data_IF_091706084629
#
_entry.id   IF_091706084629
#
_cell.length_a   1.000
_cell.length_b   1.000
_cell.length_c   1.000
_cell.angle_alpha   90.00
_cell.angle_beta   90.00
_cell.angle_gamma   90.00
#
_symmetry.space_group_name_H-M   'P 1'
#
loop_
_entity.id
_entity.type
_entity.pdbx_description
1 polymer ?
#
# COMPACT_ATOMS: atom_id res chain seq x y z
N UNK A 1 -5.68 -9.36 -13.74
CA UNK A 1 -6.93 -10.21 -13.76
C UNK A 1 -7.70 -8.98 -12.83
N UNK A 2 -7.45 -8.71 -11.52
CA UNK A 2 -8.52 -8.09 -10.75
C UNK A 2 -8.67 -6.63 -11.72
N UNK A 3 -7.66 -5.81 -11.77
CA UNK A 3 -7.87 -4.32 -12.52
C UNK A 3 -8.96 -4.51 -13.80
N UNK A 4 -9.56 -5.29 -14.50
CA UNK A 4 -9.94 -5.90 -15.82
C UNK A 4 -11.71 -5.95 -14.74
N UNK A 5 -11.66 -6.60 -14.45
CA UNK A 5 -12.81 -7.36 -13.36
C UNK A 5 -13.37 -5.89 -12.69
N UNK A 6 -12.67 -4.98 -12.58
CA UNK A 6 -12.86 -3.73 -11.93
C UNK A 6 -13.42 -3.06 -12.82
N UNK A 7 -13.13 -2.74 -14.01
CA UNK A 7 -14.03 -2.17 -15.22
C UNK A 7 -14.63 -2.78 -15.60
N UNK A 8 -14.74 -4.33 -15.55
CA UNK A 8 -16.32 -4.67 -16.14
C UNK A 8 -17.31 -5.14 -15.37
N UNK A 9 -16.76 -4.68 -13.69
CA UNK A 9 -17.62 -5.24 -12.67
C UNK A 9 -18.70 -3.54 -12.92
N UNK A 10 -18.07 -2.09 -13.28
CA UNK A 10 -18.47 -1.22 -12.94
C UNK A 10 -19.44 -1.22 -15.00
N UNK A 11 -19.42 -1.40 -15.55
CA UNK A 11 -19.98 -1.51 -16.85
C UNK A 11 -20.77 -1.60 -16.72
N UNK A 12 -20.68 -3.23 -16.40
CA UNK A 12 -22.15 -3.91 -16.17
C UNK A 12 -23.28 -3.36 -14.95
N UNK A 13 -22.76 -2.57 -13.65
CA UNK A 13 -23.31 -2.03 -12.58
C UNK A 13 -24.10 -0.31 -13.64
N UNK A 14 -23.54 -0.08 -13.74
CA UNK A 14 -23.47 1.51 -14.97
C UNK A 14 -25.18 0.94 -15.80
N UNK A 15 -24.63 0.24 -17.03
CA UNK A 15 -25.73 0.18 -17.73
C UNK A 15 -26.60 -0.80 -17.18
N UNK A 16 -26.26 -1.83 -17.21
CA UNK A 16 -27.28 -2.83 -16.94
C UNK A 16 -28.29 -2.72 -15.20
N UNK A 17 -27.83 -2.69 -14.23
CA UNK A 17 -28.56 -2.93 -13.32
C UNK A 17 -28.58 -1.98 -12.36
N UNK A 18 -28.21 -0.57 -12.74
CA UNK A 18 -28.19 0.53 -11.67
C UNK A 18 -28.97 2.39 -13.15
N UNK A 19 -29.18 1.58 -14.54
CA UNK A 19 -29.72 2.34 -15.03
C UNK A 19 -29.19 3.75 -15.47
N UNK A 20 -28.25 3.56 -15.39
CA UNK A 20 -26.84 4.94 -15.73
C UNK A 20 -26.48 6.16 -14.64
N UNK A 21 -26.75 4.64 -12.97
CA UNK A 21 -26.97 5.75 -11.54
C UNK A 21 -25.14 5.33 -11.22
N UNK A 22 -24.43 6.49 -11.75
CA UNK A 22 -22.83 6.49 -11.84
C UNK A 22 -22.31 6.45 -10.28
N UNK A 23 -22.90 6.87 -8.91
CA UNK A 23 -22.26 6.85 -8.11
C UNK A 23 -22.96 5.42 -7.51
N UNK A 24 -24.01 4.72 -7.84
CA UNK A 24 -24.20 3.63 -7.08
C UNK A 24 -23.00 2.32 -7.58
N UNK A 25 -23.48 2.47 -9.03
CA UNK A 25 -22.15 1.70 -9.87
C UNK A 25 -20.42 1.90 -9.47
N UNK A 26 -20.06 2.58 -9.46
CA UNK A 26 -18.91 3.25 -8.47
C UNK A 26 -18.91 2.58 -7.41
N UNK A 27 -19.69 2.85 -6.48
CA UNK A 27 -19.85 2.09 -4.92
C UNK A 27 -19.89 0.75 -5.21
N UNK A 28 -20.65 0.26 -6.07
CA UNK A 28 -20.65 -1.58 -6.06
C UNK A 28 -19.33 -1.93 -6.46
N UNK A 29 -18.60 -1.56 -7.70
CA UNK A 29 -17.71 -1.86 -8.65
C UNK A 29 -16.34 -1.82 -7.60
N UNK A 30 -16.19 -0.75 -6.93
CA UNK A 30 -14.91 -0.51 -5.47
C UNK A 30 -15.19 -1.25 -4.79
N UNK A 31 -16.51 -1.31 -4.21
CA UNK A 31 -16.79 -2.36 -3.04
C UNK A 31 -16.20 -4.05 -2.67
N UNK A 32 -16.95 -4.65 -4.48
CA UNK A 32 -16.83 -5.69 -4.76
C UNK A 32 -14.82 -6.23 -4.89
N UNK A 33 -14.30 -5.06 -5.64
CA UNK A 33 -12.79 -5.02 -5.79
C UNK A 33 -11.83 -4.75 -4.37
N UNK A 34 -12.76 -4.63 -3.38
CA UNK A 34 -11.96 -4.41 -1.85
C UNK A 34 -12.13 -5.35 -1.00
N UNK A 35 -13.07 -6.27 -1.34
CA UNK A 35 -13.77 -7.16 -0.51
C UNK A 35 -12.97 -8.12 -1.82
N UNK A 36 -12.52 -8.40 -2.93
CA UNK A 36 -11.65 -9.77 -3.02
C UNK A 36 -10.45 -9.53 -2.66
N UNK A 37 -9.77 -8.06 -2.38
CA UNK A 37 -8.59 -8.16 -1.64
C UNK A 37 -8.61 -8.55 -0.16
N UNK A 38 -9.59 -8.28 0.69
CA UNK A 38 -10.14 -8.71 1.78
C UNK A 38 -10.02 -10.17 1.82
N UNK A 39 -10.58 -10.93 0.90
CA UNK A 39 -10.76 -12.32 0.31
C UNK A 39 -9.65 -13.29 0.52
N UNK A 40 -8.62 -12.76 -0.17
CA UNK A 40 -7.22 -13.12 -0.76
C UNK A 40 -6.20 -12.81 0.74
N UNK A 41 -6.72 -12.19 2.00
CA UNK A 41 -5.86 -11.90 2.95
C UNK A 41 -5.91 -12.33 3.72
N UNK A 42 -7.12 -13.62 3.94
CA UNK A 42 -7.43 -14.56 4.68
C UNK A 42 -7.84 -13.93 6.38
N UNK A 43 -8.65 -12.89 5.96
CA UNK A 43 -9.56 -12.35 7.26
C UNK A 43 -10.15 -12.71 7.62
N UNK A 44 -10.50 -14.19 8.08
CA UNK A 44 -11.87 -15.09 8.30
C UNK A 44 -12.30 -14.13 9.23
N UNK A 45 -11.85 -13.50 9.67
CA UNK A 45 -12.78 -12.94 11.48
C UNK A 45 -13.25 -11.30 10.89
N UNK A 46 -13.16 -10.63 9.87
CA UNK A 46 -14.07 -9.43 9.19
C UNK A 46 -14.93 -9.97 8.40
N UNK A 47 -15.28 -10.98 7.73
CA UNK A 47 -15.70 -11.58 6.72
C UNK A 47 -17.51 -11.77 6.89
N UNK A 48 -17.66 -12.22 8.18
CA UNK A 48 -19.06 -12.53 8.96
C UNK A 48 -19.59 -10.96 9.31
N UNK A 49 -18.94 -9.97 9.88
CA UNK A 49 -19.53 -8.84 10.18
C UNK A 49 -19.68 -7.77 9.36
N UNK A 50 -18.94 -8.29 8.07
CA UNK A 50 -19.44 -7.46 6.84
C UNK A 50 -20.12 -7.78 5.77
N UNK A 51 -20.53 -9.23 5.57
CA UNK A 51 -21.29 -10.07 4.89
C UNK A 51 -22.84 -9.35 5.99
N UNK A 52 -22.63 -9.10 7.27
CA UNK A 52 -24.19 -8.16 7.60
C UNK A 52 -23.93 -7.01 7.46
N UNK A 53 -22.96 -6.42 6.99
CA UNK A 53 -22.68 -4.93 6.67
C UNK A 53 -23.42 -4.69 5.68
N UNK A 54 -23.32 -5.35 4.50
CA UNK A 54 -23.30 -5.21 3.10
C UNK A 54 -25.14 -5.90 3.59
N UNK A 55 -25.57 -6.64 4.29
CA UNK A 55 -27.32 -7.58 3.98
C UNK A 55 -27.65 -6.08 5.01
N UNK A 56 -27.37 -5.35 6.13
CA UNK A 56 -27.88 -4.02 6.30
C UNK A 56 -27.73 -2.90 5.81
N UNK A 57 -26.89 -2.76 4.52
CA UNK A 57 -26.49 -1.70 3.94
C UNK A 57 -28.21 -1.85 2.81
N UNK A 58 -28.07 -2.80 2.37
CA UNK A 58 -28.99 -3.09 1.28
C UNK A 58 -30.47 -3.25 1.83
N UNK A 59 -30.86 -3.43 3.07
CA UNK A 59 -31.72 -3.34 3.91
C UNK A 59 -32.27 -1.96 4.68
N UNK A 60 -31.06 -1.05 4.34
CA UNK A 60 -31.72 0.81 5.32
C UNK A 60 -31.95 1.48 4.54
N UNK A 61 -32.05 1.67 2.71
CA UNK A 61 -32.60 2.91 2.14
C UNK A 61 -32.44 4.16 2.10
N UNK A 62 -31.07 4.66 2.36
CA UNK A 62 -30.49 5.92 3.39
C UNK A 62 -29.14 6.25 2.60
N UNK A 63 -28.51 5.40 1.60
CA UNK A 63 -27.19 5.73 1.88
C UNK A 63 -26.97 7.18 0.03
N UNK A 64 -28.57 7.41 -0.06
CA UNK A 64 -28.30 8.49 -1.26
C UNK A 64 -27.73 9.36 -0.68
N UNK A 65 -27.34 10.08 0.70
CA UNK A 65 -27.03 11.24 0.66
C UNK A 65 -25.43 10.87 1.25
N UNK A 66 -24.64 9.92 1.30
CA UNK A 66 -23.25 9.79 2.04
C UNK A 66 -22.48 8.67 1.14
N UNK A 67 -23.25 8.54 -0.54
CA UNK A 67 -22.77 7.72 -1.40
C UNK A 67 -21.49 8.35 -2.02
N UNK A 68 -21.65 9.48 -2.43
CA UNK A 68 -20.27 10.16 -3.10
C UNK A 68 -18.92 10.38 -1.38
N UNK A 69 -19.44 10.43 -0.71
CA UNK A 69 -18.28 10.23 0.22
C UNK A 69 -17.53 9.02 0.77
N UNK A 70 -18.32 7.73 0.40
CA UNK A 70 -18.12 6.48 0.34
C UNK A 70 -17.11 6.26 -0.52
N UNK A 71 -17.54 6.34 -2.07
CA UNK A 71 -17.47 6.21 -2.76
C UNK A 71 -15.11 7.42 -3.36
N UNK A 72 -15.60 8.49 -2.39
CA UNK A 72 -14.11 9.46 -1.88
C UNK A 72 -13.30 8.67 -1.12
N UNK A 73 -13.88 7.59 -0.16
CA UNK A 73 -13.17 6.69 0.92
C UNK A 73 -12.45 5.79 0.21
N UNK A 74 -13.11 4.91 -0.41
CA UNK A 74 -13.12 4.35 -1.41
C UNK A 74 -11.73 3.85 -2.87
N UNK A 75 -12.29 4.99 -3.64
CA UNK A 75 -11.06 5.50 -4.12
C UNK A 75 -9.96 5.98 -3.86
N UNK A 76 -9.56 6.27 -2.49
CA UNK A 76 -8.69 7.32 -1.69
C UNK A 76 -8.09 5.82 -1.45
N UNK A 77 -8.54 5.08 -0.62
CA UNK A 77 -7.76 3.97 -0.65
C UNK A 77 -7.21 3.40 -1.79
N UNK A 78 -8.13 3.11 -3.04
CA UNK A 78 -7.55 2.30 -3.84
C UNK A 78 -5.65 2.67 -4.60
N UNK A 79 -6.30 4.32 -4.95
CA UNK A 79 -5.04 5.29 -4.97
C UNK A 79 -4.14 5.16 -4.39
N UNK A 80 -4.46 4.86 -3.03
CA UNK A 80 -3.10 5.34 -1.83
C UNK A 80 -2.36 3.78 -2.30
N UNK A 81 -3.09 2.11 -2.60
CA UNK A 81 -2.55 1.47 -2.41
C UNK A 81 -1.94 1.04 -3.69
N UNK A 82 -2.23 2.11 -4.62
CA UNK A 82 -1.56 2.12 -5.74
C UNK A 82 -0.17 2.76 -5.96
N UNK A 83 -0.25 4.21 -4.88
CA UNK A 83 0.78 4.71 -4.87
C UNK A 83 2.36 4.10 -4.07
N UNK A 84 1.90 3.39 -3.03
CA UNK A 84 2.58 2.58 -1.87
C UNK A 84 3.41 1.42 -3.02
N UNK A 85 2.29 0.90 -3.59
CA UNK A 85 3.13 -0.54 -4.81
C UNK A 85 4.21 0.03 -5.76
N UNK A 86 3.32 1.35 -6.27
CA UNK A 86 4.22 2.13 -7.35
C UNK A 86 5.97 2.80 -6.51
N UNK A 87 5.82 3.54 -5.62
CA UNK A 87 7.02 4.13 -4.80
C UNK A 87 7.79 3.18 -4.27
N UNK A 88 7.08 1.58 -4.09
CA UNK A 88 8.08 0.64 -3.43
C UNK A 88 8.68 0.03 -4.84
N UNK A 89 7.56 -0.13 -5.35
CA UNK A 89 8.20 -1.15 -6.82
C UNK A 89 9.23 -0.50 -7.18
N UNK A 90 9.30 0.61 -8.30
CA UNK A 90 9.59 1.76 -8.90
C UNK A 90 10.98 2.57 -7.98
N UNK A 91 10.52 3.34 -7.32
CA UNK A 91 11.41 4.13 -6.56
C UNK A 91 11.90 3.30 -5.50
N UNK A 92 12.05 2.65 -4.88
CA UNK A 92 12.70 2.05 -3.61
C UNK A 92 13.50 0.96 -4.21
N UNK A 93 13.07 0.19 -5.21
CA UNK A 93 13.89 -0.71 -6.05
C UNK A 93 14.88 -0.51 -7.44
N UNK A 94 15.12 0.77 -7.26
CA UNK A 94 15.43 1.61 -8.47
C UNK A 94 15.76 1.12 -9.73
N UNK A 95 13.84 0.78 -10.45
CA UNK A 95 13.61 0.17 -11.56
C UNK A 95 13.84 1.72 -12.84
N UNK A 96 14.58 1.75 -13.30
CA UNK A 96 15.56 2.55 -14.24
C UNK A 96 14.49 2.62 -15.46
N UNK A 97 14.32 1.77 -15.79
CA UNK A 97 13.42 1.48 -16.87
C UNK A 97 12.27 1.56 -17.44
N UNK A 98 11.20 2.13 -15.70
CA UNK A 98 10.19 2.64 -16.00
C UNK A 98 10.05 4.14 -16.11
N UNK A 99 9.06 4.44 -16.66
CA UNK A 99 8.18 6.08 -16.55
C UNK A 99 8.48 7.25 -15.78
N UNK A 100 7.83 6.46 -14.86
CA UNK A 100 7.83 7.22 -13.04
C UNK A 100 9.00 7.33 -13.07
N UNK A 101 10.57 6.30 -13.12
CA UNK A 101 11.88 6.79 -12.55
C UNK A 101 12.53 7.72 -13.33
N UNK A 102 12.39 7.85 -14.58
CA UNK A 102 12.66 8.44 -15.75
C UNK A 102 11.72 10.14 -15.45
N UNK A 103 10.61 10.49 -14.80
CA UNK A 103 10.31 11.59 -14.65
C UNK A 103 10.90 11.94 -13.44
N UNK A 104 11.12 10.94 -12.40
CA UNK A 104 11.85 11.57 -11.13
C UNK A 104 12.87 12.02 -11.44
N UNK A 105 13.77 11.17 -12.25
CA UNK A 105 15.30 11.79 -12.32
C UNK A 105 15.50 13.13 -13.29
N UNK A 106 14.54 13.28 -13.98
CA UNK A 106 14.72 14.76 -14.66
C UNK A 106 14.67 15.85 -13.61
N UNK A 107 13.85 15.96 -12.01
CA UNK A 107 13.63 16.45 -11.23
C UNK A 107 14.24 16.86 -10.14
N UNK A 108 15.11 17.55 -10.32
CA UNK A 108 16.55 17.12 -9.10
C UNK A 108 16.35 17.18 -7.81
N UNK A 109 15.46 18.00 -6.87
CA UNK A 109 15.33 17.63 -5.66
C UNK A 109 14.21 16.41 -5.07
N UNK A 110 13.79 16.10 -6.41
CA UNK A 110 13.05 14.17 -6.11
C UNK A 110 14.26 13.64 -6.57
N UNK A 111 15.18 13.47 -7.15
CA UNK A 111 16.08 12.93 -8.04
C UNK A 111 17.24 12.41 -6.69
N UNK A 112 17.77 13.49 -5.81
CA UNK A 112 18.77 13.36 -4.52
C UNK A 112 17.43 12.41 -3.69
N UNK A 113 16.89 12.83 -3.29
CA UNK A 113 15.54 11.87 -2.26
C UNK A 113 15.68 10.31 -3.06
N UNK A 114 15.19 10.64 -4.19
CA UNK A 114 14.84 8.77 -5.08
C UNK A 114 16.19 7.68 -4.57
N UNK A 115 17.50 8.60 -5.04
CA UNK A 115 18.79 7.60 -5.19
C UNK A 115 18.91 7.61 -3.75
N UNK A 116 19.04 7.89 -2.89
CA UNK A 116 18.74 8.12 -1.21
C UNK A 116 18.02 7.07 -0.79
N UNK A 117 16.47 6.92 -1.11
CA UNK A 117 15.74 5.90 -0.63
C UNK A 117 15.99 4.53 -1.00
N UNK A 118 16.36 4.83 -2.33
CA UNK A 118 16.62 3.45 -2.99
C UNK A 118 18.04 2.63 -2.83
N UNK A 119 19.09 3.41 -2.86
CA UNK A 119 20.38 2.77 -2.30
C UNK A 119 20.22 2.12 -0.85
N UNK A 120 19.48 2.99 0.09
CA UNK A 120 18.82 2.92 0.94
C UNK A 120 18.23 1.52 1.34
N UNK A 121 17.12 1.52 0.49
CA UNK A 121 16.41 -0.07 0.49
C UNK A 121 16.98 -1.61 0.26
N UNK A 122 17.79 -1.25 -1.24
CA UNK A 122 18.44 -1.98 -1.49
C UNK A 122 19.34 -2.80 -1.00
N UNK A 123 19.76 -2.06 0.12
CA UNK A 123 21.09 -1.88 1.33
C UNK A 123 20.06 -2.65 2.05
N UNK A 124 18.62 -2.59 2.79
CA UNK A 124 17.85 -3.23 3.43
C UNK A 124 17.72 -4.51 3.25
N UNK A 125 17.19 -4.84 1.86
CA UNK A 125 17.04 -5.98 1.19
C UNK A 125 18.42 -6.86 1.21
N UNK A 126 20.00 -6.81 1.55
CA UNK A 126 21.04 -7.26 1.56
C UNK A 126 21.13 -7.73 2.75
N UNK A 127 21.07 -7.19 4.22
CA UNK A 127 21.13 -7.00 5.47
C UNK A 127 20.06 -8.18 6.03
N UNK A 128 18.81 -8.10 5.30
CA UNK A 128 17.72 -8.92 6.26
C UNK A 128 17.97 -10.23 5.70
N UNK A 129 18.38 -11.16 6.77
CA UNK A 129 17.85 -12.52 6.75
C UNK A 129 17.12 -13.48 6.38
N UNK A 130 16.76 -14.42 5.87
CA UNK A 130 16.07 -15.38 5.29
C UNK A 130 14.42 -15.82 6.35
N UNK A 131 15.16 -15.26 7.38
CA UNK A 131 14.19 -15.38 8.40
C UNK A 131 13.56 -13.83 9.42
N UNK A 132 13.65 -12.91 8.28
CA UNK A 132 13.71 -11.44 8.24
C UNK A 132 13.73 -10.69 9.59
N UNK A 133 14.97 -11.31 10.53
CA UNK A 133 15.40 -10.74 11.19
C UNK A 133 16.65 -9.73 10.25
N UNK A 134 16.85 -8.60 11.79
CA UNK A 134 18.36 -7.77 11.01
C UNK A 134 19.39 -7.98 12.30
N UNK A 135 20.25 -8.44 11.72
CA UNK A 135 21.93 -8.68 13.08
C UNK A 135 22.18 -7.14 12.86
N UNK A 136 22.52 -6.36 12.11
CA UNK A 136 23.13 -5.21 11.89
C UNK A 136 22.24 -4.31 10.85
N UNK A 137 22.06 -3.06 11.47
CA UNK A 137 21.86 -2.09 10.07
C UNK A 137 22.67 -1.13 9.88
N UNK A 138 23.68 -0.84 8.50
CA UNK A 138 24.16 -0.20 7.92
C UNK A 138 23.23 1.46 8.22
N UNK A 139 22.62 1.62 7.64
CA UNK A 139 21.73 3.19 7.69
C UNK A 139 20.37 3.40 8.13
N UNK A 140 19.95 3.68 9.52
CA UNK A 140 18.83 3.57 9.87
C UNK A 140 17.62 4.13 9.05
N UNK A 141 18.12 4.70 8.15
CA UNK A 141 17.06 5.61 7.37
C UNK A 141 16.48 4.27 6.17
N UNK A 142 16.90 3.29 6.03
CA UNK A 142 16.68 1.99 5.22
C UNK A 142 15.36 1.59 5.94
N UNK A 143 15.24 0.94 7.22
CA UNK A 143 14.14 0.74 7.97
C UNK A 143 12.77 1.93 8.28
N UNK A 144 13.24 3.21 8.60
CA UNK A 144 12.51 3.86 8.78
C UNK A 144 12.64 5.25 7.94
N UNK A 145 11.30 5.82 7.98
CA UNK A 145 10.70 6.99 6.91
C UNK A 145 10.77 8.34 8.03
N UNK A 146 11.75 9.36 7.88
CA UNK A 146 11.49 10.59 8.10
C UNK A 146 10.67 12.02 8.04
N UNK A 147 10.87 12.66 8.75
CA UNK A 147 10.04 14.16 8.13
C UNK A 147 9.71 14.35 7.00
N UNK A 148 11.32 13.99 6.13
CA UNK A 148 11.36 14.58 4.48
C UNK A 148 10.64 14.03 4.13
N UNK A 149 10.81 12.52 4.01
CA UNK A 149 9.70 11.38 3.54
C UNK A 149 8.04 12.06 3.65
N UNK A 150 7.98 12.03 4.75
CA UNK A 150 6.45 12.47 5.17
C UNK A 150 6.12 14.12 4.34
N UNK A 151 6.85 15.25 3.66
CA UNK A 151 6.55 15.98 3.15
C UNK A 151 6.05 15.50 1.81
N UNK A 152 6.92 14.39 0.84
CA UNK A 152 7.01 13.82 -0.31
C UNK A 152 5.14 13.07 -0.24
N UNK A 153 5.51 12.39 0.49
CA UNK A 153 4.33 11.48 0.84
C UNK A 153 2.77 12.46 1.15
N UNK A 154 2.43 13.32 1.83
CA UNK A 154 1.66 14.06 2.13
C UNK A 154 1.19 14.78 0.92
N UNK A 155 2.34 15.37 -0.43
CA UNK A 155 2.01 15.44 -1.08
C UNK A 155 1.12 14.76 -2.51
N UNK A 156 1.52 13.16 -2.51
CA UNK A 156 0.90 12.08 -2.80
C UNK A 156 -0.25 11.71 -2.65
N UNK A 157 -0.50 12.00 -1.46
CA UNK A 157 -1.68 11.63 -0.90
C UNK A 157 -3.07 12.94 -1.00
N UNK A 158 -2.37 14.11 -1.03
CA UNK A 158 -3.06 15.36 -1.48
C UNK A 158 -3.75 15.01 -2.94
N UNK A 159 -2.24 14.47 -3.85
CA UNK A 159 -3.29 13.85 -5.07
C UNK A 159 -4.36 13.14 -5.23
N UNK A 160 -3.90 11.80 -4.21
CA UNK A 160 -5.29 10.65 -4.56
C UNK A 160 -6.12 11.60 -4.12
N UNK A 161 -6.44 12.25 -2.73
CA UNK A 161 -7.37 13.02 -2.53
C UNK A 161 -8.57 14.05 -3.58
N UNK A 162 -7.86 14.80 -4.20
CA UNK A 162 -7.86 15.51 -5.01
C UNK A 162 -8.65 14.43 -6.68
N UNK A 163 -8.29 13.38 -6.89
CA UNK A 163 -8.42 12.64 -7.91
C UNK A 163 -9.58 11.60 -7.10
N UNK A 164 -9.99 11.45 -5.65
CA UNK A 164 -10.99 10.99 -5.86
C UNK A 164 -12.04 11.80 -5.65
N UNK A 165 -11.86 12.89 -5.06
CA UNK A 165 -12.47 14.16 -4.55
C UNK A 165 -13.29 14.28 -6.26
N UNK A 166 -12.44 14.35 -7.05
CA UNK A 166 -13.32 14.49 -8.72
C UNK A 166 -14.20 13.50 -9.31
N UNK A 167 -13.49 12.46 -9.19
CA UNK A 167 -14.29 10.84 -9.69
C UNK A 167 -15.44 10.54 -8.77
N UNK A 168 -15.39 10.98 -7.22
CA UNK A 168 -16.67 10.67 -6.66
C UNK A 168 -17.85 11.97 -6.97
N UNK A 169 -17.51 13.05 -7.55
CA UNK A 169 -18.16 14.07 -7.03
C UNK A 169 -18.21 14.57 -5.10
N UNK A 170 -17.76 13.98 -4.71
CA UNK A 170 -17.68 13.97 -2.91
C UNK A 170 -17.41 16.22 -2.68
N UNK A 171 -18.41 16.60 -2.52
CA UNK A 171 -17.95 18.19 -2.37
C UNK A 171 -17.24 18.70 -0.90
N UNK A 172 -15.89 17.66 -0.57
CA UNK A 172 -15.16 18.38 0.68
C UNK A 172 -14.48 19.63 0.01
N UNK A 173 -14.53 20.38 1.14
CA UNK A 173 -13.60 21.78 1.23
C UNK A 173 -11.96 21.30 1.16
N UNK A 174 -11.74 22.40 0.73
CA UNK A 174 -9.78 21.94 0.28
C UNK A 174 -9.70 22.04 1.66
N UNK A 175 -10.04 23.04 2.52
CA UNK A 175 -9.22 22.80 3.95
C UNK A 175 -9.25 21.65 4.33
N UNK A 176 -10.75 20.60 4.50
CA UNK A 176 -10.61 19.21 5.19
C UNK A 176 -10.17 18.34 4.60
N UNK A 177 -10.05 18.24 2.86
CA UNK A 177 -8.87 17.70 2.42
C UNK A 177 -7.47 17.94 2.82
N UNK A 178 -6.96 18.96 2.91
CA UNK A 178 -5.57 19.12 3.43
C UNK A 178 -5.63 18.52 5.15
N UNK A 179 -6.29 18.82 5.84
CA UNK A 179 -6.30 18.05 7.19
C UNK A 179 -6.35 16.55 7.09
N UNK A 180 -7.42 15.83 6.23
CA UNK A 180 -7.50 14.47 5.48
C UNK A 180 -5.98 14.01 5.48
N UNK A 181 -5.75 14.36 4.32
CA UNK A 181 -4.70 13.97 3.67
C UNK A 181 -3.52 13.92 4.87
N UNK A 182 -3.16 15.25 5.57
CA UNK A 182 -2.23 15.27 6.91
C UNK A 182 -2.14 14.48 7.85
N UNK A 183 -3.07 14.06 8.43
CA UNK A 183 -3.56 12.88 9.34
C UNK A 183 -3.15 11.90 8.85
N UNK A 184 -4.26 11.49 7.55
CA UNK A 184 -3.53 10.10 7.03
C UNK A 184 -2.09 9.73 6.63
N UNK A 185 -1.34 10.45 5.49
CA UNK A 185 -0.03 10.81 5.91
C UNK A 185 0.67 10.74 7.08
N UNK A 186 0.27 10.89 8.22
CA UNK A 186 1.33 10.99 9.48
C UNK A 186 0.78 9.31 9.69
N UNK A 187 -0.50 8.88 9.92
CA UNK A 187 -0.59 7.82 10.80
C UNK A 187 -0.07 6.77 9.80
N UNK A 188 -0.28 6.90 8.06
CA UNK A 188 0.68 5.46 7.47
C UNK A 188 1.92 5.90 7.86
N UNK A 189 3.02 6.90 7.98
CA UNK A 189 3.91 6.76 8.11
C UNK A 189 4.52 5.88 9.93
N UNK A 190 3.63 6.67 10.62
CA UNK A 190 3.37 6.24 12.08
C UNK A 190 3.37 4.63 11.79
N UNK A 191 2.31 4.04 11.33
CA UNK A 191 2.51 2.74 11.02
C UNK A 191 3.86 1.80 10.19
N UNK A 192 3.92 2.75 9.36
CA UNK A 192 5.08 1.84 8.61
C UNK A 192 6.43 2.30 9.72
N UNK A 193 6.62 3.21 9.84
CA UNK A 193 8.25 3.01 11.02
C UNK A 193 7.75 2.35 11.93
N UNK A 194 6.86 1.67 12.74
CA UNK A 194 6.53 0.83 13.69
C UNK A 194 6.40 -0.72 13.35
N UNK A 195 5.31 -0.74 12.17
CA UNK A 195 5.15 -2.58 11.58
C UNK A 195 6.12 -2.74 11.03
N UNK A 196 6.81 -1.87 10.18
CA UNK A 196 7.76 -2.70 9.42
C UNK A 196 8.90 -3.03 9.94
N UNK A 197 9.79 -2.22 11.27
CA UNK A 197 10.62 -2.00 12.14
C UNK A 197 10.27 -3.65 13.04
N UNK A 198 9.26 -4.25 13.41
CA UNK A 198 8.55 -4.72 14.16
C UNK A 198 8.91 -6.01 13.19
N UNK A 199 8.76 -6.34 12.00
CA UNK A 199 7.95 -6.97 10.82
C UNK A 199 9.69 -7.76 10.73
N UNK A 200 11.00 -7.05 11.30
CA UNK A 200 12.22 -7.28 11.22
C UNK A 200 12.88 -7.53 12.47
N UNK A 201 12.40 -7.94 13.61
CA UNK A 201 12.89 -8.14 15.07
C UNK A 201 13.95 -7.32 15.26
N UNK A 202 14.05 -5.86 14.72
CA UNK A 202 15.27 -5.28 14.69
C UNK A 202 14.52 -3.54 16.26
N UNK A 203 15.42 -3.75 17.18
CA UNK A 203 15.71 -2.72 17.95
C UNK A 203 16.33 -1.73 17.87
N UNK A 204 15.71 -0.37 17.38
CA UNK A 204 16.43 0.97 17.48
C UNK A 204 15.66 1.79 17.93
N UNK A 205 16.63 2.87 18.61
CA UNK A 205 16.31 4.24 19.38
C UNK A 205 15.75 5.15 18.13
N UNK A 206 14.39 5.66 18.16
CA UNK A 206 14.38 6.06 16.93
C UNK A 206 12.82 7.28 18.12
N UNK A 207 12.86 8.78 17.36
CA UNK A 207 12.32 9.50 18.82
C UNK A 207 11.35 10.71 17.61
N UNK A 208 10.33 10.86 17.79
CA UNK A 208 9.39 11.84 17.11
C UNK A 208 10.26 12.78 16.23
N UNK A 209 11.22 13.16 16.92
CA UNK A 209 12.21 14.43 15.96
C UNK A 209 12.51 13.71 14.86
N UNK A 210 12.88 12.42 14.50
CA UNK A 210 13.21 11.69 13.31
C UNK A 210 12.15 11.37 12.27
N UNK A 211 11.06 11.66 13.07
CA UNK A 211 9.74 11.13 11.62
C UNK A 211 8.52 10.48 12.87
N UNK A 212 7.62 10.56 12.28
CA UNK A 212 6.09 10.02 13.04
C UNK A 212 6.84 8.71 13.66
N UNK A 213 6.69 8.71 14.74
CA UNK A 213 7.22 7.36 15.96
C UNK A 213 7.09 7.50 17.58
N UNK A 214 6.51 6.42 18.57
CA UNK A 214 6.44 6.73 19.57
C UNK A 214 6.88 5.32 20.38
N UNK A 215 8.03 5.36 21.38
CA UNK A 215 8.13 4.43 21.94
C UNK A 215 7.27 3.34 22.20
N UNK A 216 6.16 3.44 22.94
CA UNK A 216 4.78 2.29 23.58
C UNK A 216 3.73 2.64 23.41
N UNK A 217 3.09 3.57 22.83
CA UNK A 217 1.86 4.52 22.86
C UNK A 217 0.83 2.92 22.59
N UNK A 218 0.80 2.34 21.23
CA UNK A 218 0.33 1.42 20.61
C UNK A 218 0.86 0.10 20.16
N UNK A 219 -0.07 -1.01 21.32
CA UNK A 219 0.29 -2.13 20.49
C UNK A 219 0.11 -2.61 19.04
N UNK A 220 1.01 -2.83 17.55
CA UNK A 220 0.99 -3.01 16.94
C UNK A 220 1.29 -4.52 16.29
N UNK A 221 0.85 -5.62 17.23
CA UNK A 221 1.29 -7.08 16.89
C UNK A 221 0.34 -7.52 16.30
N UNK A 222 -1.13 -6.83 16.28
CA UNK A 222 -1.63 -7.49 15.59
C UNK A 222 -1.51 -7.03 13.64
N UNK A 223 -1.28 -5.91 13.66
CA UNK A 223 -0.67 -5.38 12.26
C UNK A 223 0.26 -6.18 11.87
N UNK A 224 1.34 -6.13 12.51
CA UNK A 224 2.58 -6.92 12.39
C UNK A 224 2.10 -8.67 11.42
N UNK A 225 1.70 -9.15 12.65
CA UNK A 225 0.93 -10.68 12.31
C UNK A 225 0.16 -10.85 11.01
N UNK A 226 -0.53 -9.84 10.69
CA UNK A 226 -1.44 -9.80 9.41
C UNK A 226 -0.50 -9.13 8.33
N UNK A 227 0.46 -8.42 8.29
CA UNK A 227 1.01 -8.50 7.25
C UNK A 227 2.60 -8.32 6.94
N UNK A 228 2.95 -8.87 8.05
CA UNK A 228 4.50 -9.80 7.83
C UNK A 228 4.64 -11.10 6.68
N UNK A 229 3.43 -11.87 6.44
CA UNK A 229 3.81 -13.08 5.94
C UNK A 229 3.91 -12.50 3.96
N UNK A 230 2.98 -11.64 3.93
CA UNK A 230 3.03 -10.71 2.85
C UNK A 230 4.58 -9.70 2.95
N UNK A 231 5.10 -9.45 3.74
CA UNK A 231 6.85 -8.24 3.71
C UNK A 231 7.61 -9.32 4.10
N UNK A 232 7.21 -10.90 4.30
CA UNK A 232 8.55 -12.01 4.19
C UNK A 232 8.39 -12.22 2.40
N UNK A 233 7.36 -12.42 1.75
CA UNK A 233 7.29 -12.79 0.45
C UNK A 233 7.81 -11.66 -0.34
N UNK A 234 7.71 -10.45 0.02
CA UNK A 234 8.30 -9.59 -1.12
C UNK A 234 10.12 -9.36 -0.46
N UNK A 235 10.89 -9.64 0.43
CA UNK A 235 12.31 -10.17 0.88
C UNK A 235 12.92 -11.19 0.16
N UNK A 236 11.49 -12.58 0.36
CA UNK A 236 12.16 -13.74 -0.11
C UNK A 236 12.05 -13.64 -1.70
N UNK A 237 11.15 -13.35 -2.28
CA UNK A 237 10.79 -14.04 -3.82
C UNK A 237 11.77 -12.88 -4.63
N UNK A 238 12.56 -13.20 -5.32
CA UNK A 238 13.63 -12.67 -6.50
C UNK A 238 12.92 -13.10 -7.69
N UNK A 239 14.11 -12.88 -8.88
CA UNK A 239 13.71 -12.81 -9.91
C UNK A 239 13.16 -12.27 -10.16
N UNK A 240 12.32 -12.52 -11.50
CA UNK A 240 11.57 -12.01 -12.46
C UNK A 240 9.86 -11.81 -11.93
N UNK A 241 9.31 -13.06 -11.11
CA UNK A 241 9.07 -12.78 -9.92
C UNK A 241 8.49 -12.33 -8.80
N UNK A 242 9.33 -11.09 -8.64
CA UNK A 242 9.36 -10.35 -7.72
C UNK A 242 8.33 -9.91 -7.37
N UNK A 243 7.78 -9.46 -5.97
CA UNK A 243 6.23 -9.11 -5.65
C UNK A 243 6.29 -8.42 -4.67
N UNK A 244 5.19 -8.41 -3.92
CA UNK A 244 4.10 -8.17 -2.80
C UNK A 244 4.71 -6.75 -2.15
N UNK A 245 4.70 -5.77 -2.93
CA UNK A 245 5.52 -4.28 -3.32
C UNK A 245 4.75 -3.23 -1.64
N UNK A 246 3.41 -3.67 -1.50
CA UNK A 246 2.53 -3.61 -0.35
C UNK A 246 2.40 -3.77 1.06
N UNK A 247 3.60 -2.68 1.96
CA UNK A 247 4.00 -3.23 3.45
C UNK A 247 3.08 -2.50 4.08
N UNK A 248 2.10 -1.48 3.85
CA UNK A 248 1.23 -1.11 5.18
C UNK A 248 -0.36 -1.07 4.50
N UNK A 249 -0.96 -1.01 3.53
CA UNK A 249 -1.81 -0.48 2.62
C UNK A 249 -1.85 -1.73 1.43
N UNK A 250 -2.30 -3.08 1.80
CA UNK A 250 -2.64 -3.95 1.10
C UNK A 250 -3.45 -3.69 0.56
N UNK A 251 -3.45 -4.33 -1.06
CA UNK A 251 -4.02 -4.21 -2.70
C UNK A 251 -3.27 -4.42 -3.91
N UNK A 252 -2.99 -3.60 -4.08
CA UNK A 252 -2.37 -3.26 -5.53
C UNK A 252 -1.34 -4.30 -6.16
N UNK A 253 -0.49 -5.56 -5.19
CA UNK A 253 0.24 -6.30 -5.69
C UNK A 253 -1.40 -7.23 -6.20
N UNK A 254 -2.39 -7.52 -5.31
CA UNK A 254 -2.95 -8.54 -5.94
C UNK A 254 -4.02 -8.23 -7.31
N UNK A 255 -4.28 -6.74 -7.33
CA UNK A 255 -4.67 -6.27 -8.68
C UNK A 255 -4.08 -6.21 -9.84
N UNK A 256 -2.61 -5.87 -9.59
CA UNK A 256 -1.68 -6.39 -10.57
C UNK A 256 -1.29 -7.75 -11.11
N UNK A 257 -1.40 -8.79 -9.46
CA UNK A 257 -0.63 -9.71 -9.91
C UNK A 257 0.81 -10.46 -9.70
N UNK A 258 1.18 -9.28 -8.90
CA UNK A 258 2.33 -9.37 -7.61
C UNK A 258 2.05 -9.77 -6.58
N UNK A 259 1.29 -10.52 -6.19
CA UNK A 259 0.89 -10.97 -4.82
C UNK A 259 1.55 -12.20 -4.48
N UNK A 260 2.72 -12.59 -4.30
CA UNK A 260 3.01 -13.93 -4.81
C UNK A 260 2.94 -14.53 -3.22
N UNK A 261 1.98 -15.65 -2.78
CA UNK A 261 1.67 -16.51 -1.83
C UNK A 261 2.82 -17.83 -1.56
N UNK A 262 3.25 -18.07 -2.87
CA UNK A 262 4.43 -18.75 -2.07
C UNK A 262 5.74 -18.24 -2.76
N UNK A 263 6.98 -18.84 -2.11
CA UNK A 263 8.18 -18.19 -2.53
C UNK A 263 8.53 -19.65 -3.64
N UNK A 264 8.90 -19.26 -4.74
CA UNK A 264 9.68 -19.71 -6.25
C UNK A 264 10.77 -19.12 -6.73
N UNK A 265 11.98 -19.13 -6.43
CA UNK A 265 13.33 -18.75 -7.01
C UNK A 265 14.01 -20.09 -7.88
N UNK A 266 13.56 -20.91 -8.02
CA UNK A 266 14.62 -21.93 -9.07
C UNK A 266 14.76 -21.63 -10.32
N UNK A 267 14.44 -20.70 -11.05
CA UNK A 267 15.13 -19.99 -11.80
C UNK A 267 16.50 -19.34 -11.33
N UNK A 268 15.76 -18.30 -10.56
CA UNK A 268 16.94 -17.24 -9.75
C UNK A 268 18.37 -17.94 -9.43
N UNK A 269 17.73 -19.09 -8.94
CA UNK A 269 18.85 -19.69 -8.28
C UNK A 269 19.96 -20.45 -8.99
N UNK A 270 19.85 -20.98 -10.19
CA UNK A 270 20.74 -21.14 -11.44
C UNK A 270 21.50 -20.87 -11.65
N UNK A 271 21.54 -19.19 -11.60
CA UNK A 271 22.61 -17.96 -11.85
C UNK A 271 23.33 -17.12 -10.15
N UNK A 272 22.42 -17.78 -9.43
CA UNK A 272 22.74 -16.90 -8.37
C UNK A 272 22.95 -18.00 -7.07
N UNK A 273 23.75 -19.36 -7.53
CA UNK A 273 23.59 -20.28 -6.38
C UNK A 273 24.20 -19.98 -4.93
N UNK A 274 25.06 -18.94 -4.89
CA UNK A 274 25.77 -18.66 -3.94
C UNK A 274 25.17 -17.55 -2.56
N UNK A 275 24.07 -17.13 -2.78
CA UNK A 275 22.94 -16.32 -2.70
C UNK A 275 22.51 -17.02 -1.13
N UNK A 276 22.06 -16.83 -0.11
CA UNK A 276 21.72 -17.38 1.34
C UNK A 276 20.38 -18.13 0.67
N UNK A 277 19.39 -17.07 0.00
CA UNK A 277 18.18 -17.94 -0.01
C UNK A 277 18.12 -18.70 -0.91
N UNK A 278 19.09 -19.24 -1.67
CA UNK A 278 19.29 -20.43 -2.81
C UNK A 278 20.12 -21.61 -1.96
N UNK A 279 20.47 -21.33 -0.97
CA UNK A 279 21.15 -22.76 -0.57
C UNK A 279 19.95 -23.63 0.50
#
# INVERSE_FOLDING_TARGET
MYFILLITSFILFYFIIFNKNYSLSLLSSLSIFLLLTIFNYNYYYLIIPIILFFILIIIKFNLKKNINSINFILLFYVFFSIIEFLSHKYAMHCDKNNLLSKIIEYIPFLNVQYFLTCEKHLQHHIEVEPDMSLSNNKYKESLFMGWNIYIYLFFAFLLCGLLSKIISNYNISYIYLFIFCSIITFIWEYLWNKVHIKMHDYDIEYSILDGPYDENLFNIDLFKNILLPNHKNHHLQKGDKKGNYNVIILGADEWFGTNNKKIDNSEYCKENSNENICK
#
